data_IF_691640141557
#
_entry.id   IF_691640141557
#
_cell.length_a   1.000
_cell.length_b   1.000
_cell.length_c   1.000
_cell.angle_alpha   90.00
_cell.angle_beta   90.00
_cell.angle_gamma   90.00
#
_symmetry.space_group_name_H-M   'P 1'
#
loop_
_entity.id
_entity.type
_entity.pdbx_description
1 polymer ?
#
# COMPACT_ATOMS: atom_id res chain seq x y z
N UNK A 1 13.30 7.08 2.15
CA UNK A 1 12.94 6.88 0.97
C UNK A 1 11.33 6.01 0.53
N UNK A 2 10.93 6.44 -0.04
CA UNK A 2 9.46 6.31 -0.27
C UNK A 2 9.43 5.69 -1.71
N UNK A 3 9.33 4.05 -1.88
CA UNK A 3 9.15 3.45 -2.94
C UNK A 3 7.40 3.54 -3.29
N UNK A 4 7.12 4.19 -4.72
CA UNK A 4 5.62 3.92 -4.60
C UNK A 4 5.45 2.31 -5.54
N UNK A 5 4.49 1.58 -5.41
CA UNK A 5 4.52 0.84 -6.45
C UNK A 5 5.87 -0.46 -6.42
N UNK A 6 5.54 -0.31 -5.32
CA UNK A 6 7.47 -1.42 -5.45
C UNK A 6 7.43 -2.86 -6.66
N UNK A 7 6.19 -2.99 -6.21
CA UNK A 7 5.94 -4.37 -7.11
C UNK A 7 5.88 -4.82 -8.88
N UNK A 8 5.95 -3.27 -9.18
CA UNK A 8 5.90 -2.53 -10.50
C UNK A 8 7.31 -2.97 -11.62
N UNK A 9 8.30 -3.22 -10.59
CA UNK A 9 9.75 -3.05 -11.13
C UNK A 9 9.82 -4.46 -10.86
N UNK A 10 11.17 -5.14 -11.47
CA UNK A 10 11.89 -5.74 -11.09
C UNK A 10 12.84 -5.75 -10.25
N UNK A 11 12.30 -6.21 -8.98
CA UNK A 11 13.00 -5.73 -7.78
C UNK A 11 14.31 -6.10 -7.78
N UNK A 12 14.90 -7.52 -7.93
CA UNK A 12 15.86 -8.12 -7.99
C UNK A 12 16.88 -7.20 -8.73
N UNK A 13 16.72 -6.72 -9.84
CA UNK A 13 17.35 -5.99 -11.09
C UNK A 13 17.74 -4.61 -10.25
N UNK A 14 16.87 -3.55 -9.68
CA UNK A 14 16.92 -2.36 -9.16
C UNK A 14 17.72 -2.58 -8.23
N UNK A 15 17.43 -3.65 -7.24
CA UNK A 15 18.22 -3.76 -6.12
C UNK A 15 19.49 -3.72 -6.25
N UNK A 16 19.63 -5.06 -6.51
CA UNK A 16 20.85 -5.76 -7.28
C UNK A 16 21.97 -6.20 -6.31
N UNK A 17 23.03 -5.25 -6.17
CA UNK A 17 24.10 -5.58 -5.10
C UNK A 17 23.53 -4.86 -3.29
N UNK A 18 22.24 -3.92 -3.39
CA UNK A 18 22.06 -3.30 -2.16
C UNK A 18 20.88 -4.37 -1.70
N UNK A 19 20.91 -5.70 -2.11
CA UNK A 19 19.81 -6.65 -1.85
C UNK A 19 20.42 -6.97 -0.46
N UNK A 20 21.61 -7.41 -0.49
CA UNK A 20 21.82 -7.60 1.17
C UNK A 20 21.63 -6.38 2.12
N UNK A 21 22.57 -5.13 1.31
CA UNK A 21 22.63 -4.39 2.32
C UNK A 21 21.33 -3.42 2.95
N UNK A 22 20.26 -3.91 2.42
CA UNK A 22 19.08 -3.34 2.89
C UNK A 22 18.34 -4.09 4.28
N UNK A 23 19.13 -5.38 4.40
CA UNK A 23 19.06 -6.27 5.61
C UNK A 23 19.08 -5.19 7.42
N UNK A 24 18.49 -5.04 7.76
CA UNK A 24 18.96 -3.88 9.31
C UNK A 24 20.20 -4.33 9.99
N UNK A 25 21.08 -5.53 10.24
CA UNK A 25 22.17 -5.81 10.46
C UNK A 25 23.30 -5.55 9.86
N UNK A 26 23.25 -5.26 8.31
CA UNK A 26 24.19 -5.51 7.19
C UNK A 26 24.62 -3.31 6.83
N UNK A 27 23.49 -2.87 7.42
CA UNK A 27 23.94 -1.51 7.45
C UNK A 27 24.88 -0.42 8.13
N UNK A 28 26.20 -1.53 7.59
CA UNK A 28 27.27 -0.55 8.37
C UNK A 28 28.78 -0.87 7.63
N UNK A 29 29.76 0.11 7.53
CA UNK A 29 31.02 0.06 6.62
C UNK A 29 31.42 -1.23 6.71
N UNK A 30 31.36 -1.92 7.71
CA UNK A 30 31.74 -3.69 7.73
C UNK A 30 31.14 -4.25 6.43
N UNK A 31 30.03 -4.50 6.10
CA UNK A 31 29.58 -4.83 4.96
C UNK A 31 29.56 -3.99 3.58
N UNK A 32 30.46 -2.92 4.05
CA UNK A 32 30.14 -2.27 2.51
C UNK A 32 30.59 -2.99 1.66
N UNK A 33 29.99 -2.64 0.31
CA UNK A 33 30.53 -3.69 -1.47
C UNK A 33 30.75 -2.62 -2.38
N UNK A 34 31.86 -3.35 -2.99
CA UNK A 34 32.40 -2.71 -4.57
C UNK A 34 31.26 -2.85 -5.18
N UNK A 35 30.61 -1.21 -5.62
CA UNK A 35 29.34 -1.57 -6.84
C UNK A 35 30.11 -1.71 -7.88
N UNK A 36 29.36 -2.41 -8.75
CA UNK A 36 29.99 -2.28 -10.51
C UNK A 36 30.38 -1.58 -11.30
N UNK A 37 29.88 -0.51 -11.27
CA UNK A 37 30.39 0.70 -11.80
C UNK A 37 31.62 1.51 -10.84
N UNK A 38 31.75 0.96 -9.55
CA UNK A 38 32.66 1.76 -8.70
C UNK A 38 33.91 1.74 -9.71
N UNK A 39 34.63 3.10 -9.42
CA UNK A 39 36.21 3.09 -9.79
C UNK A 39 37.16 3.13 -8.10
N UNK A 40 38.02 2.60 -8.56
CA UNK A 40 39.39 2.27 -7.82
C UNK A 40 39.05 1.42 -6.83
N UNK A 41 38.70 1.73 -5.30
CA UNK A 41 38.67 1.11 -3.89
C UNK A 41 37.55 1.28 -2.99
N UNK A 42 36.69 2.27 -4.11
CA UNK A 42 35.31 2.56 -3.31
C UNK A 42 34.04 1.91 -2.84
N UNK A 43 34.05 1.99 -2.10
CA UNK A 43 32.95 0.99 -1.46
C UNK A 43 31.52 1.82 -0.77
N UNK A 44 30.45 0.96 -0.83
CA UNK A 44 29.21 1.01 -1.44
C UNK A 44 28.45 0.53 -0.01
N UNK A 45 27.72 1.32 1.59
CA UNK A 45 27.10 0.50 2.03
C UNK A 45 25.67 1.65 2.40
N UNK A 46 24.64 0.60 2.94
CA UNK A 46 23.63 1.21 3.18
C UNK A 46 23.44 2.31 4.75
N UNK A 47 23.63 3.34 5.44
CA UNK A 47 23.43 4.01 6.29
C UNK A 47 22.18 3.56 6.85
N UNK A 48 22.32 3.16 8.37
CA UNK A 48 21.74 2.60 9.48
C UNK A 48 20.09 3.91 9.37
N UNK A 49 20.39 5.28 9.55
CA UNK A 49 19.02 5.75 9.34
C UNK A 49 18.67 6.00 8.29
N UNK A 50 18.54 5.42 7.26
CA UNK A 50 17.66 5.32 6.13
C UNK A 50 16.92 3.94 6.34
N UNK A 51 15.68 4.62 5.95
CA UNK A 51 14.33 3.62 6.26
C UNK A 51 14.17 3.56 4.79
N UNK A 52 13.40 2.61 4.07
CA UNK A 52 12.61 2.12 2.81
C UNK A 52 11.38 1.97 3.33
N UNK A 53 10.26 2.42 2.36
CA UNK A 53 8.61 2.23 3.00
C UNK A 53 8.67 1.90 1.52
N UNK A 54 7.95 0.95 1.18
CA UNK A 54 7.46 0.66 -0.12
C UNK A 54 5.87 0.47 -0.21
N UNK A 55 4.99 1.01 -0.97
CA UNK A 55 3.55 0.94 -1.50
C UNK A 55 3.61 -0.44 -2.24
N UNK A 56 2.58 -0.76 -2.12
CA UNK A 56 2.43 -2.32 -3.38
C UNK A 56 0.63 -2.39 -3.04
N UNK A 57 0.58 -2.40 -4.72
CA UNK A 57 -1.13 -2.61 -4.93
C UNK A 57 -0.90 -4.44 -4.51
N UNK A 58 -2.16 -4.86 -4.41
CA UNK A 58 -2.01 -6.13 -3.75
C UNK A 58 -3.26 -7.21 -5.00
N UNK A 59 -4.25 -5.80 -5.40
CA UNK A 59 -5.13 -6.23 -6.80
C UNK A 59 -4.30 -6.68 -8.10
N UNK A 60 -3.33 -6.04 -8.07
CA UNK A 60 -2.05 -6.37 -9.93
C UNK A 60 -1.64 -7.86 -9.73
N UNK A 61 -2.06 -8.26 -10.12
CA UNK A 61 -1.85 -10.03 -10.61
C UNK A 61 -0.89 -10.16 -11.28
N UNK A 62 -0.61 -9.32 -12.55
CA UNK A 62 0.62 -9.21 -13.63
C UNK A 62 2.15 -8.95 -13.28
N UNK A 63 1.92 -8.18 -11.72
CA UNK A 63 3.65 -7.83 -11.33
C UNK A 63 4.30 -8.88 -10.77
N UNK A 64 5.55 -8.83 -10.89
CA UNK A 64 6.79 -9.42 -10.10
C UNK A 64 5.83 -10.23 -8.99
N UNK A 65 5.78 -11.33 -8.33
CA UNK A 65 5.57 -12.10 -7.33
C UNK A 65 6.81 -11.39 -6.84
N UNK A 66 6.71 -11.02 -5.37
CA UNK A 66 7.73 -9.99 -4.64
C UNK A 66 8.63 -11.77 -4.17
N UNK A 67 9.98 -11.83 -4.74
CA UNK A 67 10.14 -12.84 -4.52
C UNK A 67 10.48 -13.54 -2.90
N UNK A 68 11.24 -14.67 -2.63
CA UNK A 68 11.32 -14.97 -0.75
C UNK A 68 12.31 -14.54 -0.62
N UNK A 69 13.34 -13.70 -1.30
CA UNK A 69 14.43 -12.88 -0.99
C UNK A 69 14.18 -11.59 -0.44
N UNK A 70 13.36 -11.35 -1.12
CA UNK A 70 12.87 -9.67 -0.60
C UNK A 70 12.12 -9.40 0.23
N UNK A 71 11.20 -10.90 0.28
CA UNK A 71 9.80 -10.91 1.40
C UNK A 71 10.27 -11.41 2.74
N UNK A 72 11.84 -11.68 2.92
CA UNK A 72 12.48 -11.67 4.46
C UNK A 72 13.52 -10.21 4.68
N UNK A 73 13.34 -9.27 3.74
CA UNK A 73 14.03 -8.26 4.06
C UNK A 73 13.14 -7.03 4.26
N UNK A 74 11.93 -7.10 3.88
CA UNK A 74 10.98 -6.01 4.31
C UNK A 74 10.19 -6.62 5.09
N UNK A 75 9.24 -5.44 5.98
CA UNK A 75 8.38 -6.22 7.20
C UNK A 75 6.99 -5.71 6.11
N UNK A 76 6.11 -6.46 6.34
CA UNK A 76 4.65 -6.50 5.65
C UNK A 76 3.65 -6.31 6.15
N UNK A 77 2.87 -4.81 6.06
CA UNK A 77 1.63 -4.16 6.83
C UNK A 77 1.13 -4.21 5.79
N UNK A 78 -0.41 -5.34 6.20
CA UNK A 78 -1.68 -5.29 5.60
C UNK A 78 -2.33 -3.75 5.93
N UNK A 79 -2.82 -3.02 4.52
CA UNK A 79 -3.52 -1.86 5.29
C UNK A 79 -4.94 -1.78 4.38
N UNK A 80 -5.62 -2.64 5.18
CA UNK A 80 -7.23 -3.01 4.68
C UNK A 80 -7.90 -1.41 4.62
N UNK A 81 -9.27 -1.65 3.89
CA UNK A 81 -10.41 -0.62 3.79
C UNK A 81 -10.53 -0.09 4.97
N UNK A 82 -10.40 0.86 5.51
CA UNK A 82 -10.62 1.54 6.65
C UNK A 82 -12.41 2.12 7.36
N UNK A 83 -12.95 1.21 6.56
CA UNK A 83 -14.70 1.49 6.21
C UNK A 83 -15.43 1.45 7.72
N UNK A 84 -14.58 0.57 8.75
CA UNK A 84 -15.20 0.63 9.95
C UNK A 84 -14.61 1.27 10.92
N UNK A 85 -13.43 1.93 10.43
CA UNK A 85 -12.56 2.82 11.39
C UNK A 85 -13.86 4.01 12.29
N UNK A 86 -13.78 4.49 13.44
CA UNK A 86 -13.92 5.95 13.84
C UNK A 86 -13.34 7.21 13.01
N UNK A 87 -12.11 7.31 12.64
CA UNK A 87 -11.89 8.22 11.82
C UNK A 87 -12.70 8.38 9.98
N UNK A 88 -12.58 6.80 9.74
CA UNK A 88 -13.61 7.22 8.88
C UNK A 88 -14.82 7.83 8.58
N UNK A 89 -15.46 7.28 9.68
CA UNK A 89 -17.10 8.33 9.99
C UNK A 89 -16.89 9.75 10.54
N UNK A 90 -15.96 9.60 11.55
CA UNK A 90 -15.41 11.46 11.77
C UNK A 90 -15.16 12.30 10.31
N UNK A 91 -14.84 11.57 9.53
CA UNK A 91 -14.02 12.40 8.54
C UNK A 91 -15.53 12.82 7.45
N UNK A 92 -16.04 11.76 7.16
CA UNK A 92 -17.76 11.93 6.62
C UNK A 92 -18.81 12.65 7.24
N UNK A 93 -18.69 12.72 8.63
CA UNK A 93 -19.78 13.43 9.29
C UNK A 93 -19.11 15.09 8.75
N UNK A 94 -17.48 15.50 9.60
CA UNK A 94 -17.01 16.55 8.97
C UNK A 94 -17.20 17.57 7.62
N UNK A 95 -17.62 16.15 6.36
CA UNK A 95 -17.90 16.81 5.40
C UNK A 95 -19.71 17.30 5.09
N UNK A 96 -19.86 16.90 6.45
CA UNK A 96 -22.15 17.02 6.70
C UNK A 96 -22.68 15.84 5.91
N UNK A 97 -22.04 14.55 5.57
CA UNK A 97 -22.73 13.59 5.51
C UNK A 97 -23.72 13.04 6.74
N UNK A 98 -24.63 12.56 6.66
CA UNK A 98 -25.83 12.04 7.30
C UNK A 98 -25.11 10.80 7.95
N UNK A 99 -25.22 10.41 9.34
CA UNK A 99 -24.73 9.35 10.28
C UNK A 99 -25.55 8.03 9.44
N UNK A 100 -26.97 8.35 9.12
CA UNK A 100 -27.71 7.31 8.03
C UNK A 100 -27.29 6.67 6.76
N UNK A 101 -26.81 7.98 5.92
CA UNK A 101 -26.07 7.60 4.93
C UNK A 101 -24.63 6.80 4.98
N UNK A 102 -23.85 7.36 6.14
CA UNK A 102 -22.40 6.72 6.22
C UNK A 102 -22.66 5.06 6.69
N UNK A 103 -24.03 4.95 7.20
CA UNK A 103 -24.25 3.54 7.44
C UNK A 103 -24.68 2.84 6.41
N UNK A 104 -25.72 3.05 5.40
CA UNK A 104 -25.85 2.75 4.00
C UNK A 104 -24.59 2.37 3.65
N UNK A 105 -23.71 3.39 3.35
CA UNK A 105 -22.35 3.07 2.72
C UNK A 105 -21.82 1.89 3.49
N UNK A 106 -21.32 2.11 4.41
CA UNK A 106 -20.63 0.93 5.25
C UNK A 106 -21.36 -0.22 4.67
N UNK A 107 -22.25 -0.31 5.31
CA UNK A 107 -23.16 -1.70 4.89
C UNK A 107 -23.37 -2.44 3.40
N UNK A 108 -23.50 -1.65 2.71
CA UNK A 108 -23.38 -1.92 1.01
C UNK A 108 -21.85 -2.45 0.35
N UNK A 109 -20.68 -1.39 1.11
CA UNK A 109 -19.76 -2.42 0.61
C UNK A 109 -19.37 -3.16 1.53
N UNK A 110 -19.58 -2.96 2.93
CA UNK A 110 -19.31 -4.71 3.72
C UNK A 110 -19.77 -5.35 3.00
N UNK A 111 -21.27 -5.57 2.85
CA UNK A 111 -20.74 -7.11 2.09
C UNK A 111 -20.89 -7.14 0.42
N UNK A 112 -20.34 -6.26 -0.10
CA UNK A 112 -20.15 -5.84 -1.43
C UNK A 112 -18.29 -6.77 -1.28
N UNK A 113 -17.43 -6.25 -0.43
CA UNK A 113 -16.41 -6.53 0.26
C UNK A 113 -16.10 -8.21 0.41
N UNK A 114 -17.50 -8.64 1.17
CA UNK A 114 -17.89 -9.81 1.77
C UNK A 114 -17.54 -11.09 0.95
N UNK A 115 -18.67 -10.60 -0.58
CA UNK A 115 -18.45 -11.29 -1.58
C UNK A 115 -17.26 -11.19 -2.32
N UNK A 116 -16.33 -10.64 -2.54
CA UNK A 116 -15.01 -10.17 -3.57
C UNK A 116 -14.08 -11.30 -2.28
N UNK A 117 -14.15 -11.35 -1.32
CA UNK A 117 -13.01 -11.97 -0.06
C UNK A 117 -13.72 -13.82 -0.49
N UNK A 118 -14.98 -13.90 -0.52
CA UNK A 118 -15.10 -15.15 -0.75
C UNK A 118 -14.70 -15.61 -1.89
N UNK A 119 -15.18 -15.04 -2.91
CA UNK A 119 -14.13 -15.35 -4.28
C UNK A 119 -12.92 -15.96 -4.54
N UNK A 120 -12.31 -17.04 -4.08
CA UNK A 120 -11.27 -17.53 -4.28
C UNK A 120 -10.68 -17.95 -5.51
N UNK A 121 -11.49 -17.86 -6.21
CA UNK A 121 -11.30 -18.35 -7.87
C UNK A 121 -10.58 -17.02 -8.51
N UNK A 122 -11.77 -15.97 -8.68
CA UNK A 122 -11.14 -14.72 -9.17
C UNK A 122 -10.62 -13.62 -8.80
N UNK A 123 -10.87 -13.71 -7.07
CA UNK A 123 -10.90 -11.81 -6.75
C UNK A 123 -9.91 -12.20 -5.61
N UNK A 124 -10.71 -12.62 -4.57
CA UNK A 124 -10.18 -12.65 -2.91
C UNK A 124 -9.75 -11.38 -2.05
N UNK A 125 -8.99 -10.89 -1.30
CA UNK A 125 -8.64 -10.36 0.27
C UNK A 125 -8.26 -9.18 -0.60
N UNK A 126 -7.04 -9.61 -1.09
CA UNK A 126 -6.58 -8.36 -2.30
C UNK A 126 -7.25 -7.57 -2.99
N UNK A 127 -8.49 -7.62 -3.64
CA UNK A 127 -9.48 -6.83 -4.47
C UNK A 127 -10.66 -6.56 -3.73
N UNK A 128 -10.70 -6.27 -2.41
CA UNK A 128 -11.43 -5.18 -1.56
C UNK A 128 -11.94 -4.09 -2.29
N UNK A 129 -12.67 -3.24 -2.26
CA UNK A 129 -12.89 -2.01 -2.74
C UNK A 129 -12.92 -0.80 -1.42
N UNK A 130 -11.63 -0.16 -1.96
CA UNK A 130 -10.70 1.14 -1.26
C UNK A 130 -11.88 1.83 -0.64
N UNK A 131 -11.82 2.65 0.26
CA UNK A 131 -12.51 3.72 0.83
C UNK A 131 -12.24 4.98 0.28
N UNK A 132 -11.60 5.40 -0.73
CA UNK A 132 -10.67 6.13 -1.09
C UNK A 132 -11.93 6.99 -2.14
N UNK A 133 -12.61 6.51 -2.35
CA UNK A 133 -13.77 6.27 -3.18
C UNK A 133 -14.59 7.10 -3.03
N UNK A 134 -14.75 7.09 -1.47
CA UNK A 134 -15.86 7.48 -0.41
C UNK A 134 -15.25 8.39 0.06
N UNK A 135 -14.35 9.08 0.04
CA UNK A 135 -13.52 10.45 0.39
C UNK A 135 -13.97 11.68 -0.63
N UNK A 136 -14.75 12.72 -0.13
CA UNK A 136 -15.05 13.54 -0.31
C UNK A 136 -13.31 14.70 0.12
N UNK A 137 -13.25 14.82 -1.70
CA UNK A 137 -11.91 16.35 -1.41
C UNK A 137 -12.77 17.43 -1.37
N UNK A 138 -14.51 17.99 -2.10
CA UNK A 138 -14.64 19.05 -1.43
C UNK A 138 -14.60 19.36 0.09
N UNK A 139 -15.06 20.55 0.22
CA UNK A 139 -15.30 21.20 1.94
C UNK A 139 -16.24 20.49 2.52
N UNK A 140 -17.55 20.71 2.11
CA UNK A 140 -18.67 20.48 2.53
C UNK A 140 -19.84 19.18 1.23
N UNK A 141 -20.48 18.29 1.26
CA UNK A 141 -21.21 18.08 0.48
C UNK A 141 -22.62 17.97 0.93
N UNK A 142 -22.83 19.12 -0.45
CA UNK A 142 -24.54 19.76 -0.68
C UNK A 142 -25.20 18.61 -0.21
N UNK A 143 -25.90 17.52 -1.27
CA UNK A 143 -26.36 16.84 -1.91
C UNK A 143 -25.83 15.39 -1.52
N UNK A 144 -25.65 14.69 -0.47
CA UNK A 144 -24.92 13.25 -0.50
C UNK A 144 -25.62 12.11 -1.57
N UNK A 145 -26.87 11.71 -1.57
CA UNK A 145 -27.06 11.19 -2.39
C UNK A 145 -26.26 11.56 -3.91
N UNK A 146 -26.67 12.73 -4.12
CA UNK A 146 -25.94 13.09 -6.08
C UNK A 146 -24.39 13.16 -5.80
N UNK A 147 -23.79 13.21 -4.54
CA UNK A 147 -22.23 12.83 -4.65
C UNK A 147 -22.24 10.89 -4.35
N UNK A 148 -23.19 10.40 -4.10
CA UNK A 148 -22.96 8.98 -3.94
C UNK A 148 -22.71 8.66 -5.61
N UNK A 149 -23.85 9.44 -6.20
CA UNK A 149 -24.40 8.61 -7.74
C UNK A 149 -23.18 8.85 -8.36
N UNK A 150 -21.87 9.65 -7.99
CA UNK A 150 -21.00 9.98 -9.39
C UNK A 150 -20.12 9.04 -8.62
N UNK A 151 -19.99 8.15 -7.48
CA UNK A 151 -18.70 7.10 -7.27
C UNK A 151 -19.08 5.76 -7.99
N UNK A 152 -20.78 5.63 -7.53
CA UNK A 152 -21.24 4.14 -8.62
C UNK A 152 -21.41 4.56 -9.97
#
# INVERSE_FOLDING_TARGET
MIIDEINRGNLSKIFGELMMLIEADKRSKKFAVKLAYSEGEETFYIPKNLYLIGTMNTADRSLAMVDYALRRRFSFINVEPAFHTTQFNDYLISKGISQGFIDRIVTGISEINQEIISDTVNLGEGFEIGHSYFCPTIEKVEDEQKWFERII
#
